data_IF_179415888176
#
_entry.id   IF_179415888176
#
_cell.length_a   1.000
_cell.length_b   1.000
_cell.length_c   1.000
_cell.angle_alpha   90.00
_cell.angle_beta   90.00
_cell.angle_gamma   90.00
#
_symmetry.space_group_name_H-M   'P 1'
#
loop_
_entity.id
_entity.type
_entity.pdbx_description
1 polymer ?
#
# COMPACT_ATOMS: atom_id res chain seq x y z
N UNK A 1 -56.45 -22.79 37.19
CA UNK A 1 -57.11 -22.54 36.05
C UNK A 1 -55.89 -22.06 35.47
N UNK A 2 -55.50 -22.75 34.20
CA UNK A 2 -55.12 -22.42 33.23
C UNK A 2 -55.13 -23.80 31.63
N UNK A 3 -55.52 -23.48 31.08
CA UNK A 3 -55.11 -24.22 29.65
C UNK A 3 -54.89 -25.21 29.33
N UNK A 4 -55.14 -26.53 28.97
CA UNK A 4 -54.60 -27.61 27.95
C UNK A 4 -55.69 -28.10 27.28
N UNK A 5 -55.65 -27.63 25.83
CA UNK A 5 -56.49 -27.79 24.79
C UNK A 5 -55.87 -28.97 24.26
N UNK A 6 -56.38 -30.05 24.20
CA UNK A 6 -56.35 -31.06 23.15
C UNK A 6 -56.94 -31.38 21.81
N UNK A 7 -56.09 -31.54 20.70
CA UNK A 7 -56.36 -32.42 19.59
C UNK A 7 -55.26 -32.94 18.60
N UNK A 8 -55.26 -34.32 18.64
CA UNK A 8 -56.06 -35.50 17.95
C UNK A 8 -55.57 -35.03 16.30
N UNK A 9 -55.02 -36.44 15.94
CA UNK A 9 -55.14 -36.80 14.70
C UNK A 9 -56.14 -37.17 14.16
N UNK A 10 -55.87 -37.03 12.89
CA UNK A 10 -56.63 -37.69 11.49
C UNK A 10 -55.37 -37.58 10.30
N UNK A 11 -55.42 -38.19 9.13
CA UNK A 11 -54.90 -38.64 8.02
C UNK A 11 -56.15 -39.13 7.30
N UNK A 12 -56.20 -39.89 5.98
CA UNK A 12 -55.90 -38.52 5.15
C UNK A 12 -57.07 -38.58 4.37
N UNK A 13 -56.87 -38.17 2.73
CA UNK A 13 -57.96 -37.94 1.69
C UNK A 13 -57.17 -37.62 0.54
N UNK A 14 -56.95 -38.05 -0.82
CA UNK A 14 -56.56 -37.82 -1.61
C UNK A 14 -57.26 -37.28 -2.70
N UNK A 15 -56.80 -36.27 -3.55
CA UNK A 15 -57.06 -35.62 -4.43
C UNK A 15 -56.15 -34.97 -5.54
N UNK A 16 -56.19 -35.06 -7.01
CA UNK A 16 -54.74 -35.40 -7.95
C UNK A 16 -54.23 -34.71 -8.14
N UNK A 17 -52.81 -35.39 -8.64
CA UNK A 17 -51.56 -34.54 -9.10
C UNK A 17 -52.33 -34.68 -11.04
N UNK A 18 -52.29 -32.64 -11.11
CA UNK A 18 -51.93 -32.34 -12.02
C UNK A 18 -50.67 -32.00 -12.28
N UNK A 19 -50.27 -32.93 -13.52
CA UNK A 19 -49.14 -33.38 -14.59
C UNK A 19 -48.34 -32.15 -14.56
N UNK A 20 -48.21 -31.23 -14.23
CA UNK A 20 -47.46 -30.48 -15.58
C UNK A 20 -46.13 -30.39 -15.85
N UNK A 21 -46.06 -31.50 -16.81
CA UNK A 21 -44.73 -31.43 -17.66
C UNK A 21 -43.93 -30.29 -17.97
N UNK A 22 -43.13 -29.47 -16.48
CA UNK A 22 -42.41 -28.73 -17.04
C UNK A 22 -40.84 -29.73 -17.48
N UNK A 23 -40.95 -30.24 -18.59
CA UNK A 23 -39.72 -30.88 -19.34
C UNK A 23 -38.64 -29.71 -20.22
N UNK A 24 -38.42 -28.83 -18.68
CA UNK A 24 -37.53 -27.50 -19.00
C UNK A 24 -36.57 -27.36 -17.97
N UNK A 25 -35.76 -28.27 -17.65
CA UNK A 25 -35.09 -27.47 -16.09
C UNK A 25 -33.48 -28.13 -15.74
N UNK A 26 -32.90 -28.80 -17.26
CA UNK A 26 -31.51 -29.31 -17.11
C UNK A 26 -30.65 -28.62 -18.21
N UNK A 27 -31.23 -28.46 -19.58
CA UNK A 27 -29.95 -27.64 -19.93
C UNK A 27 -30.19 -25.86 -19.53
N UNK A 28 -31.47 -25.77 -19.32
CA UNK A 28 -31.59 -24.26 -18.85
C UNK A 28 -30.55 -24.26 -17.84
N UNK A 29 -30.19 -24.59 -16.45
CA UNK A 29 -29.75 -25.22 -15.41
C UNK A 29 -28.26 -24.63 -15.97
N UNK A 30 -27.77 -25.61 -16.38
CA UNK A 30 -26.14 -25.60 -17.09
C UNK A 30 -25.97 -24.49 -17.47
N UNK A 31 -27.02 -23.99 -18.17
CA UNK A 31 -26.66 -22.86 -18.89
C UNK A 31 -26.83 -21.61 -18.14
N UNK A 32 -27.22 -21.47 -17.21
CA UNK A 32 -27.62 -20.54 -15.95
C UNK A 32 -26.03 -20.60 -15.01
N UNK A 33 -25.95 -21.93 -15.21
CA UNK A 33 -24.32 -22.13 -14.38
C UNK A 33 -23.18 -21.53 -15.10
N UNK A 34 -23.38 -21.94 -16.36
CA UNK A 34 -21.55 -21.75 -17.28
C UNK A 34 -22.14 -19.76 -17.42
N UNK A 35 -23.26 -19.54 -17.32
CA UNK A 35 -23.65 -17.64 -17.39
C UNK A 35 -22.74 -17.62 -15.97
N UNK A 36 -23.13 -18.07 -15.40
CA UNK A 36 -22.99 -17.70 -13.53
C UNK A 36 -21.01 -17.99 -13.26
N UNK A 37 -20.41 -18.64 -14.33
CA UNK A 37 -19.09 -19.11 -14.05
C UNK A 37 -18.47 -18.02 -15.20
N UNK A 38 -18.92 -17.84 -15.89
CA UNK A 38 -18.30 -16.84 -16.90
C UNK A 38 -18.26 -15.23 -16.27
N UNK A 39 -19.40 -14.99 -15.15
CA UNK A 39 -18.87 -13.78 -14.87
C UNK A 39 -18.31 -14.01 -12.81
N UNK A 40 -16.93 -13.24 -13.21
CA UNK A 40 -16.36 -12.32 -11.76
C UNK A 40 -15.51 -13.64 -11.13
N UNK A 41 -14.60 -14.45 -12.16
CA UNK A 41 -12.80 -14.69 -11.87
C UNK A 41 -12.09 -13.79 -12.21
N UNK A 42 -12.39 -12.68 -12.45
CA UNK A 42 -11.17 -11.53 -12.24
C UNK A 42 -11.27 -11.31 -10.82
N UNK A 43 -10.17 -11.91 -10.04
CA UNK A 43 -9.18 -11.33 -8.97
C UNK A 43 -8.86 -9.93 -9.58
N UNK A 44 -8.35 -9.09 -8.69
CA UNK A 44 -7.60 -7.79 -9.08
C UNK A 44 -7.21 -7.50 -10.21
N UNK A 45 -7.46 -7.40 -11.49
CA UNK A 45 -6.52 -7.62 -12.82
C UNK A 45 -4.86 -6.41 -12.53
N UNK A 46 -4.21 -7.31 -12.62
CA UNK A 46 -2.96 -6.61 -12.43
C UNK A 46 -2.63 -5.58 -13.36
N UNK A 47 -2.60 -4.72 -12.92
CA UNK A 47 -2.72 -3.62 -14.82
C UNK A 47 -1.43 -4.16 -15.73
N UNK A 48 -1.97 -3.97 -16.88
CA UNK A 48 -1.07 -4.70 -18.00
C UNK A 48 0.25 -3.60 -18.28
N UNK A 49 1.25 -3.94 -18.95
CA UNK A 49 2.35 -3.57 -19.20
C UNK A 49 2.20 -2.22 -19.95
N UNK A 50 1.11 -2.08 -21.02
CA UNK A 50 0.59 -0.93 -21.94
C UNK A 50 -0.23 -0.02 -21.15
N UNK A 51 -0.60 -0.07 -19.90
CA UNK A 51 -1.24 0.87 -18.80
C UNK A 51 -0.17 1.35 -17.90
N UNK A 52 0.72 0.86 -17.58
CA UNK A 52 1.71 1.25 -16.81
C UNK A 52 2.64 1.98 -17.37
N UNK A 53 3.36 1.48 -19.19
CA UNK A 53 3.80 2.67 -20.02
C UNK A 53 3.00 3.88 -20.12
N UNK A 54 1.76 4.10 -20.43
CA UNK A 54 0.92 5.35 -20.49
C UNK A 54 0.57 5.87 -19.46
N UNK A 55 0.44 5.39 -18.11
CA UNK A 55 0.15 6.24 -17.04
C UNK A 55 1.71 6.98 -16.40
N UNK A 56 2.63 6.37 -16.52
CA UNK A 56 3.98 7.27 -16.84
C UNK A 56 4.41 7.93 -17.65
N UNK A 57 4.39 7.45 -18.78
CA UNK A 57 3.93 8.98 -19.90
C UNK A 57 3.26 9.84 -19.87
N UNK A 58 1.72 9.55 -19.52
CA UNK A 58 1.06 11.04 -18.52
C UNK A 58 1.46 11.33 -17.06
N UNK A 59 2.54 10.99 -16.51
CA UNK A 59 2.47 11.41 -15.44
C UNK A 59 3.61 12.54 -15.30
N UNK A 60 3.26 14.21 -14.57
CA UNK A 60 4.00 15.03 -14.81
C UNK A 60 4.53 15.78 -13.12
N UNK A 61 5.66 16.21 -13.75
CA UNK A 61 6.61 16.65 -12.09
C UNK A 61 5.31 17.61 -11.57
N UNK A 62 5.55 18.08 -10.45
CA UNK A 62 5.02 19.09 -9.52
C UNK A 62 5.30 20.01 -9.15
N UNK A 63 5.26 20.93 -10.50
CA UNK A 63 5.83 22.45 -10.19
C UNK A 63 5.98 22.96 -8.61
N UNK A 64 4.39 22.98 -7.68
CA UNK A 64 4.95 23.06 -6.60
C UNK A 64 6.38 22.41 -5.65
N UNK A 65 6.04 21.24 -5.96
CA UNK A 65 7.41 20.64 -5.11
C UNK A 65 8.51 20.92 -5.69
N UNK A 66 8.92 21.40 -6.90
CA UNK A 66 9.60 21.65 -6.90
C UNK A 66 10.42 23.49 -6.92
N UNK A 67 9.22 24.19 -7.05
CA UNK A 67 9.90 25.32 -6.90
C UNK A 67 9.69 25.56 -5.22
N UNK A 68 9.08 24.40 -4.08
CA UNK A 68 9.16 24.94 -2.64
C UNK A 68 10.49 23.81 -2.12
N UNK A 69 10.91 22.84 -2.98
CA UNK A 69 12.09 21.96 -2.50
C UNK A 69 13.14 22.49 -1.48
N UNK A 70 13.18 23.52 -0.99
CA UNK A 70 14.21 24.30 -0.01
C UNK A 70 13.45 24.00 1.59
N UNK A 71 12.31 24.02 1.30
CA UNK A 71 10.96 23.97 2.44
C UNK A 71 11.70 22.13 3.79
N UNK A 72 11.90 21.24 2.71
CA UNK A 72 12.49 20.09 3.37
C UNK A 72 14.06 20.27 3.57
N UNK A 73 14.87 20.76 3.37
CA UNK A 73 16.26 21.46 4.14
C UNK A 73 16.73 20.66 5.28
N UNK A 74 15.36 21.44 6.36
CA UNK A 74 15.56 21.24 7.60
C UNK A 74 15.44 19.86 8.22
N UNK A 75 14.07 19.28 7.61
CA UNK A 75 14.09 17.71 7.40
C UNK A 75 14.96 17.12 7.08
N UNK A 76 15.90 17.04 5.69
CA UNK A 76 16.83 16.70 5.07
C UNK A 76 17.75 16.68 6.06
N UNK A 77 18.23 18.11 6.56
CA UNK A 77 19.53 17.98 7.23
C UNK A 77 19.35 16.90 8.64
N UNK A 78 18.43 17.15 9.59
CA UNK A 78 17.92 16.34 10.48
C UNK A 78 17.67 14.74 10.26
N UNK A 79 17.68 14.58 9.20
CA UNK A 79 17.31 13.12 8.62
C UNK A 79 18.80 12.75 8.67
N UNK A 80 19.57 13.33 7.81
CA UNK A 80 21.40 13.15 7.54
C UNK A 80 22.26 13.02 8.72
N UNK A 81 21.65 14.20 9.29
CA UNK A 81 22.89 14.56 10.54
C UNK A 81 22.52 13.17 11.61
N UNK A 82 21.07 12.76 11.41
CA UNK A 82 20.98 12.06 13.03
C UNK A 82 20.96 10.15 12.11
N UNK A 83 21.08 9.73 10.38
CA UNK A 83 20.29 8.94 10.09
C UNK A 83 21.24 7.59 10.89
N UNK A 84 23.02 7.42 11.44
CA UNK A 84 23.16 6.11 12.18
C UNK A 84 22.67 6.03 13.63
N UNK A 85 22.09 7.32 14.27
CA UNK A 85 21.25 7.08 15.03
C UNK A 85 20.21 5.95 14.84
N UNK A 86 19.48 6.55 13.92
CA UNK A 86 18.19 6.31 13.83
C UNK A 86 18.15 4.80 13.51
N UNK A 87 18.85 4.33 12.29
CA UNK A 87 19.21 3.14 11.78
C UNK A 87 19.88 1.94 13.29
N UNK A 88 20.42 2.36 14.18
CA UNK A 88 21.01 1.63 14.73
C UNK A 88 19.94 1.65 15.95
N UNK A 89 19.23 2.42 16.82
CA UNK A 89 18.17 2.33 17.27
C UNK A 89 17.04 0.86 16.59
N UNK A 90 17.03 1.68 15.52
CA UNK A 90 15.73 0.29 14.53
C UNK A 90 16.42 -0.72 14.81
N UNK A 91 17.20 -0.81 14.65
CA UNK A 91 18.49 -2.29 14.51
C UNK A 91 18.24 -2.90 15.83
N UNK A 92 18.33 -2.42 16.77
CA UNK A 92 18.33 -2.68 18.47
C UNK A 92 16.69 -2.97 18.44
N UNK A 93 16.18 -2.55 18.18
CA UNK A 93 14.41 -2.57 18.48
C UNK A 93 13.86 -4.10 18.19
N UNK A 94 14.35 -4.65 17.69
CA UNK A 94 14.15 -6.38 17.18
C UNK A 94 12.55 -6.60 16.84
N UNK A 95 12.06 -6.61 16.21
CA UNK A 95 10.88 -7.26 15.22
C UNK A 95 10.59 -8.26 15.38
N UNK A 96 9.42 -9.18 15.89
CA UNK A 96 9.03 -10.10 16.22
C UNK A 96 8.24 -10.68 15.06
N UNK A 97 8.90 -11.68 13.87
CA UNK A 97 7.90 -11.73 13.04
C UNK A 97 7.05 -13.51 13.42
N UNK A 98 6.54 -13.51 13.51
CA UNK A 98 5.20 -14.24 14.05
C UNK A 98 4.95 -15.75 13.07
N UNK A 99 5.72 -16.07 12.82
CA UNK A 99 5.21 -17.07 11.55
C UNK A 99 4.37 -18.61 12.16
N UNK A 100 2.52 -18.86 12.36
CA UNK A 100 1.94 -20.10 12.49
C UNK A 100 1.81 -20.31 13.92
N UNK A 101 1.96 -19.37 14.98
CA UNK A 101 1.46 -19.54 16.26
C UNK A 101 2.15 -19.81 17.05
N UNK A 102 3.48 -20.01 16.96
CA UNK A 102 5.05 -20.12 17.54
C UNK A 102 5.77 -18.89 17.56
N UNK A 103 6.09 -18.44 18.82
CA UNK A 103 6.92 -17.50 18.80
C UNK A 103 8.63 -18.23 18.64
N UNK A 104 9.76 -17.91 18.35
CA UNK A 104 9.76 -16.62 18.11
C UNK A 104 11.19 -16.79 17.75
N UNK A 105 11.33 -16.50 15.94
CA UNK A 105 13.10 -15.71 15.91
C UNK A 105 12.96 -14.35 15.51
N UNK A 106 13.49 -13.44 16.17
CA UNK A 106 13.85 -12.34 16.00
C UNK A 106 14.69 -12.14 15.02
N UNK A 107 14.47 -12.32 13.67
CA UNK A 107 15.19 -11.96 12.52
C UNK A 107 15.88 -11.11 12.49
N UNK A 108 16.82 -9.98 12.83
CA UNK A 108 17.62 -9.38 12.15
C UNK A 108 17.63 -9.14 10.78
N UNK A 109 16.22 -8.05 10.30
CA UNK A 109 16.29 -7.89 9.01
C UNK A 109 17.63 -6.33 8.92
N UNK A 110 19.05 -6.89 8.72
CA UNK A 110 19.88 -5.82 8.54
C UNK A 110 19.43 -5.20 6.93
N UNK A 111 18.35 -4.26 7.07
CA UNK A 111 18.50 -3.68 5.77
C UNK A 111 19.57 -2.86 5.76
N UNK A 112 20.21 -2.17 3.98
CA UNK A 112 20.65 -1.19 4.47
C UNK A 112 20.19 0.41 4.15
N UNK A 113 18.51 0.07 3.93
CA UNK A 113 17.81 1.00 3.60
C UNK A 113 16.16 0.75 4.49
N UNK A 114 16.45 1.86 5.55
CA UNK A 114 14.58 1.61 5.99
C UNK A 114 13.90 2.64 5.69
N UNK A 115 12.53 2.27 5.41
CA UNK A 115 11.12 3.10 5.24
C UNK A 115 10.38 3.14 6.51
N UNK A 116 9.92 4.47 6.97
CA UNK A 116 9.36 4.57 8.01
C UNK A 116 8.50 5.77 7.60
N UNK A 117 6.48 5.18 7.72
CA UNK A 117 5.73 5.04 7.05
C UNK A 117 4.98 6.21 8.52
N UNK A 118 3.68 6.98 7.73
CA UNK A 118 2.70 7.87 9.31
C UNK A 118 1.93 6.39 9.21
N UNK A 119 1.68 5.85 10.39
CA UNK A 119 0.43 5.55 10.61
C UNK A 119 0.83 3.37 11.21
N UNK A 120 2.02 3.14 10.84
CA UNK A 120 2.39 1.60 10.94
C UNK A 120 2.98 1.39 12.06
N UNK A 121 2.92 1.11 13.48
CA UNK A 121 3.12 0.84 14.02
C UNK A 121 4.85 0.23 14.31
N UNK A 122 4.92 -0.47 13.77
CA UNK A 122 6.45 -1.18 13.57
C UNK A 122 6.92 -0.41 12.59
N UNK A 123 6.85 0.36 11.69
CA UNK A 123 7.43 1.22 10.77
C UNK A 123 7.44 2.80 11.12
N UNK A 124 6.41 2.76 12.24
CA UNK A 124 6.32 5.12 12.39
C UNK A 124 7.13 5.57 12.38
N UNK A 125 6.72 6.83 11.83
CA UNK A 125 7.86 7.73 11.71
C UNK A 125 8.66 8.42 12.92
N UNK A 126 7.58 8.06 13.68
CA UNK A 126 7.63 8.12 15.18
C UNK A 126 8.93 7.33 16.01
N UNK A 127 9.20 5.91 15.21
CA UNK A 127 10.00 5.20 15.59
C UNK A 127 11.89 5.51 15.67
N UNK A 128 11.94 6.54 16.36
CA UNK A 128 13.26 6.82 16.62
C UNK A 128 13.55 7.20 17.46
N UNK A 129 14.73 7.53 18.46
CA UNK A 129 14.63 7.84 19.78
C UNK A 129 14.45 8.90 20.40
N UNK A 130 13.80 8.85 21.45
CA UNK A 130 13.14 9.75 22.30
C UNK A 130 13.38 11.52 22.41
N UNK A 131 14.89 11.31 22.39
CA UNK A 131 15.38 13.36 22.44
C UNK A 131 15.13 13.52 21.00
N UNK A 132 15.12 12.79 19.95
CA UNK A 132 14.68 13.15 18.48
C UNK A 132 13.15 13.34 18.31
N UNK A 133 12.23 13.12 19.12
CA UNK A 133 10.79 12.63 18.18
C UNK A 133 10.32 13.98 18.27
N UNK A 134 10.60 14.64 19.24
CA UNK A 134 10.11 16.09 19.83
C UNK A 134 10.63 17.02 18.23
N UNK A 135 12.07 17.00 17.77
CA UNK A 135 11.99 17.57 16.72
C UNK A 135 11.66 17.09 15.52
N UNK A 136 11.72 15.79 15.39
CA UNK A 136 10.85 15.79 14.23
C UNK A 136 9.75 15.83 14.25
N UNK A 137 8.59 15.76 14.97
CA UNK A 137 7.33 15.86 15.21
C UNK A 137 7.14 17.48 14.64
N UNK A 138 8.07 18.60 15.44
CA UNK A 138 7.84 19.95 15.02
C UNK A 138 8.41 20.03 13.27
N UNK A 139 9.10 20.09 12.73
CA UNK A 139 9.83 19.45 11.58
C UNK A 139 8.61 19.09 10.66
N UNK A 140 7.73 18.07 10.88
CA UNK A 140 6.69 17.49 9.87
C UNK A 140 5.25 18.50 10.25
N UNK A 141 5.11 19.17 11.70
CA UNK A 141 4.21 20.25 11.52
C UNK A 141 4.51 21.13 10.81
N UNK A 142 5.85 21.51 10.63
CA UNK A 142 6.23 23.27 9.91
C UNK A 142 6.02 22.94 8.55
N UNK A 143 6.14 21.69 7.64
CA UNK A 143 6.08 21.42 6.43
C UNK A 143 4.58 21.41 6.62
N UNK A 144 3.76 20.85 7.62
CA UNK A 144 2.07 20.20 7.20
C UNK A 144 1.73 19.10 6.74
N UNK A 145 1.15 19.22 7.00
CA UNK A 145 -0.07 17.59 6.95
C UNK A 145 -0.09 17.54 5.03
N UNK A 146 0.24 16.18 5.32
CA UNK A 146 0.44 15.42 3.72
C UNK A 146 1.43 15.99 2.87
N UNK A 147 2.43 16.66 3.98
CA UNK A 147 3.51 17.16 2.42
C UNK A 147 4.74 15.65 3.00
N UNK A 148 4.48 15.41 3.81
CA UNK A 148 5.58 14.06 3.61
C UNK A 148 4.76 12.75 3.92
N UNK A 149 4.73 11.83 3.14
CA UNK A 149 4.09 10.46 3.45
C UNK A 149 4.91 9.08 4.28
N UNK A 150 6.17 9.33 3.58
CA UNK A 150 7.01 8.72 4.45
C UNK A 150 8.43 9.05 4.06
N UNK A 151 9.56 8.40 4.65
CA UNK A 151 11.11 8.48 4.20
C UNK A 151 11.85 7.13 4.18
N UNK A 152 12.80 7.47 3.64
CA UNK A 152 13.91 6.26 3.65
C UNK A 152 15.07 6.29 3.95
N UNK A 153 15.51 6.05 5.33
CA UNK A 153 17.03 6.72 5.37
C UNK A 153 17.90 4.97 5.09
N UNK A 154 19.09 5.44 4.42
CA UNK A 154 20.17 3.92 3.90
C UNK A 154 21.70 4.29 4.78
N UNK A 155 22.15 3.57 5.32
CA UNK A 155 23.48 3.55 5.54
C UNK A 155 24.28 4.62 5.13
N UNK A 156 24.47 4.50 3.70
CA UNK A 156 24.83 5.14 2.78
C UNK A 156 24.84 6.97 2.90
N UNK A 157 23.90 6.97 3.86
CA UNK A 157 23.68 8.41 3.94
C UNK A 157 22.55 8.45 2.76
N UNK A 158 21.87 7.69 1.45
CA UNK A 158 20.75 7.86 1.08
C UNK A 158 19.57 8.27 1.80
N UNK A 159 18.99 9.10 0.82
CA UNK A 159 17.85 9.80 1.78
C UNK A 159 16.62 9.91 0.78
N UNK A 160 15.42 9.07 0.94
CA UNK A 160 14.16 9.45 -0.23
C UNK A 160 13.40 9.93 0.44
N UNK A 161 12.39 10.62 0.43
CA UNK A 161 10.95 11.23 1.13
C UNK A 161 10.03 11.25 -0.35
N UNK A 162 9.20 10.82 0.41
CA UNK A 162 7.90 10.25 -0.83
C UNK A 162 7.06 11.54 -0.32
N UNK A 163 6.43 12.31 -1.07
CA UNK A 163 5.82 13.78 -0.52
C UNK A 163 4.48 13.58 -1.20
N UNK A 164 3.95 12.66 -2.16
CA UNK A 164 2.63 12.39 -2.82
C UNK A 164 2.54 10.94 -3.39
N UNK A 165 1.33 10.40 -3.62
CA UNK A 165 0.83 9.85 -4.40
C UNK A 165 -0.48 10.10 -5.22
N UNK A 166 -0.34 9.93 -6.59
CA UNK A 166 -1.16 10.27 -7.29
C UNK A 166 -1.85 8.94 -8.21
N UNK A 167 -3.06 8.73 -7.51
CA UNK A 167 -3.68 7.45 -8.26
C UNK A 167 -4.23 7.53 -10.07
N UNK A 168 -3.57 6.67 -10.96
CA UNK A 168 -3.30 6.44 -12.11
C UNK A 168 -4.80 5.60 -12.45
N UNK A 169 -5.42 4.74 -11.59
CA UNK A 169 -6.44 3.70 -11.80
C UNK A 169 -5.46 2.08 -11.91
N UNK A 170 -6.82 1.13 -11.85
CA UNK A 170 -6.05 -0.20 -12.00
C UNK A 170 -5.15 -0.42 -11.12
N UNK A 171 -5.42 0.11 -9.67
CA UNK A 171 -4.65 -0.09 -8.67
C UNK A 171 -2.83 0.25 -9.04
N UNK A 172 -2.91 1.27 -9.76
CA UNK A 172 -1.60 2.10 -9.83
C UNK A 172 -1.49 3.16 -9.42
N UNK A 173 -0.41 3.65 -9.05
CA UNK A 173 -0.18 5.27 -8.20
C UNK A 173 1.21 5.29 -8.90
N UNK A 174 1.25 6.60 -9.17
CA UNK A 174 2.31 7.79 -9.41
C UNK A 174 3.41 8.04 -7.65
N UNK A 175 4.13 7.48 -7.22
CA UNK A 175 4.95 8.00 -6.17
C UNK A 175 5.78 9.26 -6.66
N UNK A 176 5.54 10.39 -6.10
CA UNK A 176 6.72 11.78 -5.97
C UNK A 176 7.35 11.72 -4.85
N UNK A 177 8.70 11.77 -5.31
CA UNK A 177 9.54 11.19 -4.16
C UNK A 177 10.93 12.17 -4.84
N UNK A 178 11.59 12.79 -3.27
CA UNK A 178 12.64 13.26 -3.11
C UNK A 178 13.50 12.88 -2.86
N UNK A 179 15.30 12.62 -3.73
CA UNK A 179 15.89 11.80 -3.35
C UNK A 179 17.55 12.59 -3.06
N UNK A 180 18.38 12.26 -2.29
CA UNK A 180 19.43 13.32 -1.91
C UNK A 180 20.53 12.15 -1.60
N UNK A 181 21.64 12.52 -2.14
CA UNK A 181 22.36 11.42 -2.22
C UNK A 181 22.57 9.98 -2.65
N UNK A 182 21.85 10.29 -3.65
CA UNK A 182 21.11 9.10 -4.75
C UNK A 182 21.72 9.09 -6.09
N UNK A 183 22.29 7.98 -6.49
CA UNK A 183 22.28 8.87 -8.26
C UNK A 183 21.20 8.60 -8.69
N UNK A 184 20.83 9.18 -9.88
CA UNK A 184 19.81 8.84 -11.25
C UNK A 184 20.21 7.69 -11.58
N UNK A 185 19.39 6.96 -11.21
CA UNK A 185 19.47 5.50 -11.69
C UNK A 185 18.72 4.82 -12.87
N UNK A 186 18.61 4.44 -13.88
CA UNK A 186 17.94 4.18 -14.81
C UNK A 186 17.83 2.55 -14.42
N UNK A 187 16.93 2.06 -13.70
CA UNK A 187 17.01 1.22 -13.23
C UNK A 187 15.92 0.14 -14.20
N UNK A 188 16.53 -1.15 -15.11
CA UNK A 188 16.17 -1.86 -16.39
C UNK A 188 14.91 -2.64 -15.60
N UNK A 189 14.39 -2.35 -13.85
CA UNK A 189 13.42 -3.43 -13.57
C UNK A 189 11.94 -3.35 -13.77
N UNK A 190 11.89 -1.63 -14.22
CA UNK A 190 10.65 -1.09 -14.41
C UNK A 190 11.10 0.24 -15.13
N UNK A 191 10.56 0.30 -16.56
CA UNK A 191 11.56 0.95 -17.61
C UNK A 191 10.73 2.42 -17.73
N UNK A 192 10.12 2.76 -16.65
CA UNK A 192 9.80 4.63 -16.95
C UNK A 192 9.90 5.10 -15.79
N UNK A 193 10.89 5.15 -14.51
CA UNK A 193 10.82 6.33 -13.44
C UNK A 193 11.81 7.40 -14.42
N UNK A 194 10.83 8.23 -14.16
CA UNK A 194 11.32 9.29 -14.40
C UNK A 194 11.63 10.38 -13.50
N UNK A 195 12.85 10.79 -13.40
CA UNK A 195 13.61 11.67 -12.68
C UNK A 195 14.21 12.93 -13.14
N UNK A 196 14.46 13.84 -12.34
CA UNK A 196 15.21 15.07 -13.06
C UNK A 196 15.70 15.93 -11.39
N UNK A 197 17.12 16.33 -11.88
CA UNK A 197 17.71 17.26 -10.87
C UNK A 197 16.64 18.68 -10.38
N UNK A 198 16.45 18.55 -9.65
CA UNK A 198 15.89 19.98 -9.23
C UNK A 198 16.65 20.90 -8.53
N UNK A 199 17.60 20.50 -7.61
CA UNK A 199 18.20 21.19 -6.73
C UNK A 199 19.77 20.50 -6.56
N UNK A 200 21.21 21.07 -5.89
CA UNK A 200 22.23 20.28 -5.54
C UNK A 200 21.42 19.47 -4.93
N UNK A 201 22.48 18.09 -5.26
CA UNK A 201 22.06 17.22 -4.99
C UNK A 201 20.54 16.60 -4.17
N UNK A 202 19.99 16.93 -5.33
CA UNK A 202 18.55 16.58 -5.03
C UNK A 202 17.79 16.03 -6.72
N UNK A 203 17.08 15.01 -6.44
CA UNK A 203 16.73 14.24 -7.51
C UNK A 203 15.24 14.29 -7.59
N UNK A 204 14.34 15.18 -7.99
CA UNK A 204 12.75 14.77 -8.09
C UNK A 204 12.91 13.72 -9.20
N UNK A 205 11.98 12.69 -8.46
CA UNK A 205 11.26 11.18 -8.87
C UNK A 205 9.81 10.86 -9.15
N UNK A 206 9.66 10.44 -10.08
CA UNK A 206 7.79 9.92 -10.80
C UNK A 206 8.36 8.53 -10.70
N UNK A 207 8.09 7.48 -9.95
CA UNK A 207 8.28 6.29 -9.16
C UNK A 207 6.57 5.56 -9.64
N UNK A 208 6.14 5.02 -10.79
CA UNK A 208 4.93 3.78 -10.96
C UNK A 208 5.19 2.18 -9.59
N UNK A 209 4.29 2.27 -9.29
CA UNK A 209 3.48 1.60 -7.99
C UNK A 209 2.44 0.81 -8.36
N UNK A 210 2.25 -0.23 -7.60
CA UNK A 210 0.77 -1.27 -7.61
C UNK A 210 0.34 -1.55 -6.57
N UNK A 211 -0.88 -0.78 -6.40
CA UNK A 211 -1.51 -1.53 -5.09
C UNK A 211 -1.62 -2.56 -4.81
N UNK A 212 -1.12 -4.11 -5.00
CA UNK A 212 -1.11 -4.97 -4.31
C UNK A 212 -2.21 -5.03 -3.06
N UNK A 213 -3.65 -5.21 -3.20
CA UNK A 213 -4.77 -5.64 -1.90
C UNK A 213 -4.37 -6.69 -0.84
N UNK A 214 -4.58 -6.31 0.28
CA UNK A 214 -3.66 -7.42 1.07
C UNK A 214 -5.03 -8.51 1.16
#
# INVERSE_FOLDING_TARGET
>A
MDERLVFALISPCEYPILTLKLHMKRPLLIFLLTLLYACDFSGPSLATEKERKAAMQAAVFDQQIISGVSRYNDLRDFLLRYADTILAYRNASNYVIEIGGNTTDTVLQSSECYTFFQGNANNDITNVPDFLKLKLDSLYHDLGEGNVMSFTICENKKLNIQVKNETVGNGLYISHELLWNDKIRRDYGFDDNRDSLIAENCIYRLGLREEHGH
#
